data_IF_040598042296
#
_entry.id   IF_040598042296
#
_cell.length_a   1.000
_cell.length_b   1.000
_cell.length_c   1.000
_cell.angle_alpha   90.00
_cell.angle_beta   90.00
_cell.angle_gamma   90.00
#
_symmetry.space_group_name_H-M   'P 1'
#
loop_
_entity.id
_entity.type
_entity.pdbx_description
1 polymer ?
#
# COMPACT_ATOMS: atom_id res chain seq x y z
N UNK A 1 -21.90 -14.99 1.82
CA UNK A 1 -20.24 -13.19 1.51
C UNK A 1 -20.26 -13.02 3.48
N UNK A 2 -18.55 -12.86 3.53
CA UNK A 2 -18.48 -12.12 4.86
C UNK A 2 -18.79 -10.92 4.98
N UNK A 3 -18.88 -10.46 5.70
CA UNK A 3 -19.16 -9.26 6.29
C UNK A 3 -17.75 -8.50 6.16
N UNK A 4 -17.72 -7.36 5.48
CA UNK A 4 -16.64 -6.73 5.20
C UNK A 4 -16.34 -5.26 6.11
N UNK A 5 -17.11 -5.08 6.52
CA UNK A 5 -17.70 -3.86 7.46
C UNK A 5 -16.00 -3.86 8.55
N UNK A 6 -15.73 -2.83 8.75
CA UNK A 6 -14.32 -2.61 9.86
C UNK A 6 -14.87 -3.17 10.89
N UNK A 7 -14.10 -3.98 11.99
CA UNK A 7 -14.26 -3.56 13.22
C UNK A 7 -13.50 -2.75 14.08
N UNK A 8 -12.73 -1.78 13.06
CA UNK A 8 -12.27 -0.75 14.24
C UNK A 8 -12.64 -0.29 14.94
N UNK A 9 -11.97 0.51 15.92
CA UNK A 9 -12.58 1.35 16.32
C UNK A 9 -13.58 2.22 15.34
N UNK A 10 -14.66 2.69 15.96
CA UNK A 10 -15.59 4.09 15.24
C UNK A 10 -14.53 5.03 15.46
N UNK A 11 -14.57 5.99 14.61
CA UNK A 11 -14.24 7.49 15.35
C UNK A 11 -15.30 8.39 15.07
N UNK A 12 -16.29 7.61 15.77
CA UNK A 12 -17.90 8.96 15.89
C UNK A 12 -17.71 10.15 15.53
N UNK A 13 -17.78 10.68 14.67
CA UNK A 13 -17.91 12.28 14.44
C UNK A 13 -16.63 12.45 12.80
N UNK A 14 -16.93 11.63 11.96
CA UNK A 14 -16.44 11.35 10.90
C UNK A 14 -14.77 11.25 11.06
N UNK A 15 -14.08 10.92 12.01
CA UNK A 15 -12.67 11.31 11.49
C UNK A 15 -12.25 9.81 10.90
N UNK A 16 -11.25 10.68 9.93
CA UNK A 16 -10.82 10.10 8.87
C UNK A 16 -10.01 8.67 9.21
N UNK A 17 -9.44 7.66 8.50
CA UNK A 17 -8.78 6.78 8.95
C UNK A 17 -7.84 6.58 7.91
N UNK A 18 -6.99 5.52 7.84
CA UNK A 18 -5.36 5.96 6.99
C UNK A 18 -5.57 4.31 6.87
N UNK A 19 -5.43 3.97 5.36
CA UNK A 19 -5.42 2.97 5.18
C UNK A 19 -4.26 2.33 4.05
N UNK A 20 -3.58 1.07 4.14
CA UNK A 20 -2.41 0.67 3.28
C UNK A 20 -3.01 0.17 2.73
N UNK A 21 -2.89 0.39 0.86
CA UNK A 21 -2.94 -0.07 -0.13
C UNK A 21 -2.22 -0.81 -0.85
N UNK A 22 -1.71 -1.85 -0.70
CA UNK A 22 -0.71 -3.15 -0.94
C UNK A 22 -0.62 -3.50 -2.78
N UNK A 23 0.14 -3.39 -3.41
CA UNK A 23 -0.24 -3.92 -4.70
C UNK A 23 0.75 -4.75 -5.16
N UNK A 24 -0.41 -5.81 -5.68
CA UNK A 24 0.53 -6.91 -5.68
C UNK A 24 0.15 -7.68 -7.85
N UNK A 25 1.24 -8.01 -8.52
CA UNK A 25 0.97 -8.10 -9.46
C UNK A 25 2.61 -9.17 -9.81
N UNK A 26 1.78 -9.58 -11.25
CA UNK A 26 3.03 -10.75 -11.92
C UNK A 26 3.80 -10.16 -12.66
N UNK A 27 5.08 -10.18 -11.84
CA UNK A 27 6.29 -9.01 -12.76
C UNK A 27 6.29 -9.47 -13.84
N UNK A 28 6.02 -10.45 -14.40
CA UNK A 28 6.83 -11.22 -15.75
C UNK A 28 5.92 -11.30 -16.64
N UNK A 29 4.41 -10.49 -16.47
CA UNK A 29 3.17 -10.53 -17.01
C UNK A 29 3.45 -8.93 -17.80
N UNK A 30 4.52 -8.04 -17.44
CA UNK A 30 4.47 -6.58 -17.76
C UNK A 30 5.88 -6.45 -19.11
N UNK A 31 5.53 -5.67 -19.93
CA UNK A 31 6.67 -5.32 -20.83
C UNK A 31 6.91 -4.05 -20.12
N UNK A 32 8.45 -3.64 -20.59
CA UNK A 32 8.81 -2.11 -19.69
C UNK A 32 8.17 -1.35 -20.25
N UNK A 33 7.31 -1.64 -21.57
CA UNK A 33 6.46 -0.45 -22.15
C UNK A 33 5.37 -0.30 -21.27
N UNK A 34 4.59 -1.32 -20.75
CA UNK A 34 3.16 -1.47 -20.33
C UNK A 34 3.59 -0.95 -18.75
N UNK A 35 5.23 -1.13 -17.96
CA UNK A 35 5.28 -0.63 -16.83
C UNK A 35 5.23 0.29 -16.47
N UNK A 36 6.36 1.47 -17.70
CA UNK A 36 6.25 2.73 -17.81
C UNK A 36 5.07 2.86 -17.82
N UNK A 37 3.95 2.93 -18.71
CA UNK A 37 2.77 3.54 -18.81
C UNK A 37 1.66 3.56 -17.21
N UNK A 38 1.73 2.35 -17.25
CA UNK A 38 1.43 1.94 -15.26
C UNK A 38 2.05 3.37 -14.31
N UNK A 39 3.36 3.59 -14.74
CA UNK A 39 3.64 4.52 -13.19
C UNK A 39 3.38 5.57 -14.25
N UNK A 40 3.15 6.12 -14.66
CA UNK A 40 2.89 7.47 -15.41
C UNK A 40 1.00 7.75 -14.88
N UNK A 41 0.67 6.36 -14.95
CA UNK A 41 -0.88 6.55 -14.53
C UNK A 41 -0.89 6.60 -12.92
N UNK A 42 -0.13 5.67 -11.97
CA UNK A 42 0.08 5.65 -10.96
C UNK A 42 0.48 7.33 -10.29
N UNK A 43 1.67 7.86 -11.11
CA UNK A 43 1.69 9.22 -10.47
C UNK A 43 0.50 10.07 -10.71
N UNK A 44 -0.32 10.23 -11.71
CA UNK A 44 -1.47 10.80 -12.12
C UNK A 44 -2.50 10.72 -10.55
N UNK A 45 -2.53 9.33 -10.07
CA UNK A 45 -3.22 9.42 -9.35
C UNK A 45 -3.17 9.89 -8.10
N UNK A 46 -1.59 9.97 -7.68
CA UNK A 46 -1.54 10.10 -6.68
C UNK A 46 -1.21 11.88 -6.56
N UNK A 47 -1.33 12.79 -7.77
CA UNK A 47 -1.50 13.92 -7.30
C UNK A 47 -2.92 14.60 -7.64
N UNK A 48 -3.42 13.47 -7.98
CA UNK A 48 -5.07 13.66 -7.71
C UNK A 48 -5.73 13.45 -6.46
N UNK A 49 -5.19 12.76 -5.84
CA UNK A 49 -4.98 12.46 -4.44
C UNK A 49 -4.58 13.36 -3.39
N UNK A 50 -3.31 13.96 -3.78
CA UNK A 50 -2.80 14.78 -3.04
C UNK A 50 -3.40 16.38 -3.13
N UNK A 51 -4.32 16.16 -4.15
CA UNK A 51 -5.26 17.49 -4.09
C UNK A 51 -6.29 17.63 -3.36
N UNK A 52 -6.84 16.13 -2.87
CA UNK A 52 -8.07 16.20 -2.15
C UNK A 52 -7.51 15.71 -0.56
N UNK A 53 -6.53 16.13 -0.57
CA UNK A 53 -5.73 15.44 0.89
C UNK A 53 -5.57 14.17 1.29
N UNK A 54 -5.90 13.28 0.11
CA UNK A 54 -5.87 12.01 0.33
C UNK A 54 -5.19 11.35 0.64
N UNK A 55 -3.81 11.98 -0.34
CA UNK A 55 -2.24 11.49 -0.28
C UNK A 55 -1.53 11.41 0.74
N UNK A 56 -1.05 10.14 1.34
CA UNK A 56 0.26 10.35 2.20
C UNK A 56 1.83 9.88 2.11
N UNK A 57 1.16 8.80 1.32
CA UNK A 57 2.85 8.28 0.90
C UNK A 57 2.82 7.50 -0.49
N UNK A 58 3.14 7.01 -1.79
CA UNK A 58 3.32 6.16 -2.37
C UNK A 58 4.38 5.80 -2.93
N UNK A 59 4.78 4.94 -3.51
CA UNK A 59 6.14 4.54 -4.20
C UNK A 59 6.00 2.95 -4.73
N UNK A 60 6.19 2.82 -6.08
CA UNK A 60 6.68 1.17 -7.08
C UNK A 60 7.77 0.84 -5.49
N UNK A 61 8.04 -0.48 -6.12
CA UNK A 61 9.31 -1.02 -5.47
C UNK A 61 9.89 -1.49 -6.41
N UNK A 62 11.26 -1.69 -6.31
CA UNK A 62 12.04 -2.63 -6.99
C UNK A 62 12.09 -3.91 -7.41
N UNK A 63 12.03 -4.56 -8.60
CA UNK A 63 11.75 -6.00 -8.37
C UNK A 63 12.15 -6.66 -7.54
N UNK A 64 10.80 -8.16 -7.19
CA UNK A 64 11.61 -9.03 -5.94
C UNK A 64 13.13 -9.35 -6.14
N UNK A 65 13.52 -9.38 -7.40
CA UNK A 65 15.33 -9.86 -7.02
C UNK A 65 15.89 -8.83 -6.49
N UNK A 66 15.69 -8.15 -6.10
CA UNK A 66 16.27 -7.43 -5.60
C UNK A 66 16.12 -7.41 -3.91
N UNK A 67 15.07 -8.05 -3.64
CA UNK A 67 14.83 -8.27 -2.30
C UNK A 67 15.33 -9.19 -1.34
N UNK A 68 15.69 -8.42 0.05
CA UNK A 68 16.64 -9.13 0.99
C UNK A 68 15.50 -9.33 2.09
N UNK A 69 15.71 -10.69 2.53
CA UNK A 69 14.58 -11.17 3.87
C UNK A 69 15.47 -11.26 5.09
N UNK A 70 14.71 -11.29 6.34
CA UNK A 70 15.76 -11.55 7.72
C UNK A 70 15.25 -11.89 8.90
N UNK A 71 15.68 -12.90 8.94
CA UNK A 71 15.13 -13.42 10.26
C UNK A 71 16.30 -13.43 11.47
N UNK A 72 15.11 -13.77 12.55
CA UNK A 72 16.10 -14.00 13.70
C UNK A 72 15.28 -15.38 14.37
N UNK A 73 16.47 -15.84 14.95
CA UNK A 73 15.83 -17.40 15.21
C UNK A 73 16.74 -17.94 16.54
N UNK A 74 16.09 -18.28 17.33
CA UNK A 74 17.48 -18.51 18.94
C UNK A 74 18.68 -17.54 18.50
N UNK A 75 18.08 -16.20 19.04
CA UNK A 75 19.24 -14.97 18.92
C UNK A 75 19.89 -14.69 17.60
N UNK A 76 20.23 -15.61 16.34
CA UNK A 76 20.93 -15.42 15.11
C UNK A 76 19.95 -15.03 13.91
N UNK A 77 20.87 -14.11 13.30
CA UNK A 77 20.82 -13.61 12.37
C UNK A 77 20.37 -14.53 10.83
N UNK A 78 19.38 -14.74 10.34
CA UNK A 78 19.20 -15.00 9.22
C UNK A 78 18.88 -14.02 8.00
N UNK A 79 19.89 -13.92 7.33
CA UNK A 79 19.84 -13.45 6.02
C UNK A 79 20.04 -14.11 4.60
N UNK A 80 18.70 -13.75 4.20
CA UNK A 80 18.50 -14.72 2.57
C UNK A 80 18.37 -13.33 1.36
N UNK A 81 18.43 -13.53 0.26
CA UNK A 81 18.24 -12.86 -1.16
C UNK A 81 17.21 -13.22 -1.76
N UNK A 82 16.13 -12.52 -1.97
CA UNK A 82 15.18 -12.64 -2.32
C UNK A 82 13.79 -12.27 -1.45
N UNK A 83 12.36 -12.39 -1.63
CA UNK A 83 11.19 -12.39 -0.76
C UNK A 83 11.69 -13.79 0.25
N UNK A 84 10.56 -13.21 1.09
CA UNK A 84 10.36 -14.31 2.17
C UNK A 84 9.48 -15.64 1.58
N UNK A 85 8.84 -15.45 0.54
CA UNK A 85 7.84 -16.39 -0.25
C UNK A 85 7.96 -16.42 -1.53
N UNK A 86 8.23 -17.12 -2.01
CA UNK A 86 7.65 -16.85 -4.01
C UNK A 86 5.67 -17.32 -4.08
N UNK A 87 5.61 -16.41 -4.72
CA UNK A 87 4.01 -15.99 -4.98
C UNK A 87 3.72 -16.05 -6.82
N UNK A 88 2.81 -16.04 -7.06
CA UNK A 88 2.55 -15.58 -8.23
C UNK A 88 2.59 -14.47 -8.31
N UNK A 89 2.01 -13.62 -7.79
CA UNK A 89 1.54 -12.07 -7.43
C UNK A 89 3.38 -11.65 -7.14
N UNK A 90 3.67 -10.60 -7.13
CA UNK A 90 4.51 -10.24 -6.04
C UNK A 90 4.46 -8.99 -5.37
N UNK A 91 4.67 -8.35 -4.31
CA UNK A 91 4.34 -6.67 -3.57
C UNK A 91 4.96 -6.08 -4.33
N UNK A 92 4.69 -4.78 -5.62
CA UNK A 92 5.26 -4.36 -6.44
C UNK A 92 4.98 -2.78 -5.83
N UNK A 93 4.25 -2.32 -4.88
CA UNK A 93 4.12 -1.08 -4.59
C UNK A 93 3.25 -0.84 -3.39
N UNK A 94 3.26 0.61 -2.96
CA UNK A 94 2.05 0.37 -2.20
C UNK A 94 1.46 1.94 -2.34
N UNK A 95 0.46 2.60 -1.29
CA UNK A 95 -0.06 3.54 -1.31
C UNK A 95 -0.65 3.85 -0.08
N UNK A 96 -0.36 4.93 0.88
CA UNK A 96 -0.99 5.57 2.00
C UNK A 96 -1.81 6.60 1.89
N UNK A 97 -2.94 5.95 2.21
CA UNK A 97 -3.93 7.07 2.02
C UNK A 97 -5.22 7.28 3.05
N UNK A 98 -5.84 8.82 3.30
CA UNK A 98 -6.59 9.08 4.18
C UNK A 98 -7.89 8.89 3.28
N UNK A 99 -8.70 8.38 4.21
CA UNK A 99 -10.42 7.50 3.41
C UNK A 99 -11.33 8.06 4.70
N UNK A 100 -12.11 8.31 4.52
CA UNK A 100 -13.21 8.46 5.32
C UNK A 100 -13.61 7.01 6.12
N UNK A 101 -13.75 5.88 5.41
CA UNK A 101 -14.33 4.42 5.36
C UNK A 101 -13.86 3.77 4.37
N UNK A 102 -14.24 2.01 4.93
CA UNK A 102 -13.33 1.69 4.10
C UNK A 102 -14.20 1.70 2.30
N UNK A 103 -15.25 1.99 2.26
CA UNK A 103 -16.03 2.36 0.53
C UNK A 103 -15.10 2.93 0.23
N UNK A 104 -14.65 3.94 0.48
CA UNK A 104 -13.96 5.26 0.23
C UNK A 104 -12.55 4.47 -0.51
N UNK A 105 -11.92 3.82 0.60
CA UNK A 105 -10.69 3.05 0.34
C UNK A 105 -10.78 2.49 -0.74
N UNK A 106 -11.80 1.69 -1.06
CA UNK A 106 -12.06 0.76 -2.10
C UNK A 106 -12.33 1.65 -3.53
N UNK A 107 -13.26 2.79 -3.60
CA UNK A 107 -13.14 3.20 -4.30
C UNK A 107 -12.05 3.88 -5.02
N UNK A 108 -10.77 4.92 -3.99
CA UNK A 108 -9.32 4.64 -4.66
C UNK A 108 -8.41 3.61 -5.05
N UNK A 109 -8.97 2.24 -4.51
CA UNK A 109 -7.94 1.05 -4.93
C UNK A 109 -8.38 0.79 -6.12
N UNK A 110 -9.92 0.77 -7.08
CA UNK A 110 -10.23 0.46 -8.16
C UNK A 110 -9.50 1.54 -8.79
N UNK A 111 -8.75 2.27 -8.93
CA UNK A 111 -8.21 3.49 -9.49
C UNK A 111 -6.28 3.29 -9.60
N UNK A 112 -6.58 2.31 -9.21
CA UNK A 112 -4.72 2.40 -8.47
C UNK A 112 -4.46 1.27 -10.26
N UNK A 113 -3.22 1.38 -11.18
CA UNK A 113 -3.65 0.78 -12.15
C UNK A 113 -3.42 -0.56 -12.42
N UNK A 114 -2.24 -1.22 -11.29
CA UNK A 114 -2.76 -2.35 -11.20
C UNK A 114 -3.50 -3.45 -11.20
N UNK A 115 -4.66 -2.98 -10.18
CA UNK A 115 -5.87 -3.26 -9.46
C UNK A 115 -6.64 -4.05 -11.33
N UNK A 116 -6.43 -3.31 -12.72
CA UNK A 116 -7.25 -4.00 -13.79
C UNK A 116 -6.31 -5.86 -13.99
N UNK A 117 -5.12 -5.88 -13.46
CA UNK A 117 -4.36 -7.30 -13.68
C UNK A 117 -3.90 -7.72 -12.62
N UNK A 118 -3.54 -6.90 -11.27
CA UNK A 118 -3.46 -7.67 -10.04
C UNK A 118 -4.00 -7.29 -9.15
N UNK A 119 -3.60 -7.08 -7.74
CA UNK A 119 -4.45 -7.28 -6.85
C UNK A 119 -4.14 -6.13 -5.66
N UNK A 120 -4.79 -5.63 -5.38
CA UNK A 120 -4.95 -4.05 -4.68
C UNK A 120 -5.56 -4.74 -3.10
N UNK A 121 -4.58 -5.14 -2.40
CA UNK A 121 -5.28 -5.35 -1.11
C UNK A 121 -5.38 -4.19 0.42
N UNK A 122 -6.48 -4.04 0.66
CA UNK A 122 -6.22 -2.73 1.56
C UNK A 122 -6.17 -3.52 2.99
N UNK A 123 -5.47 -2.74 3.80
CA UNK A 123 -5.51 -2.94 5.23
C UNK A 123 -5.25 -1.54 5.89
N UNK A 124 -6.41 -1.76 6.93
CA UNK A 124 -6.40 -0.41 7.86
C UNK A 124 -5.20 -0.48 8.62
N UNK A 125 -4.93 0.95 8.60
CA UNK A 125 -3.67 1.32 9.47
C UNK A 125 -4.06 1.26 10.93
N UNK A 126 -3.87 0.65 11.91
CA UNK A 126 -4.09 0.67 13.12
C UNK A 126 -2.65 1.79 13.57
N UNK A 127 -3.48 2.75 14.96
CA UNK A 127 -2.84 3.82 15.46
C UNK A 127 -2.44 3.28 16.71
N UNK A 128 -1.62 3.18 17.46
CA UNK A 128 -0.93 2.73 18.54
C UNK A 128 0.34 3.98 19.11
N UNK A 129 0.17 3.89 20.70
CA UNK A 129 0.49 4.89 21.61
C UNK A 129 2.35 4.91 21.14
N UNK A 130 2.89 5.86 21.04
CA UNK A 130 4.42 5.80 21.06
C UNK A 130 4.98 5.65 19.42
N UNK A 131 3.75 5.93 18.76
CA UNK A 131 4.44 6.03 17.65
C UNK A 131 4.49 7.41 16.97
N UNK A 132 5.69 7.75 16.27
CA UNK A 132 5.36 9.20 15.63
C UNK A 132 4.58 9.59 14.80
N UNK A 133 3.90 10.70 15.29
CA UNK A 133 2.55 10.98 14.53
C UNK A 133 2.74 11.81 12.57
N UNK A 134 2.57 11.12 11.54
CA UNK A 134 2.27 11.71 10.55
C UNK A 134 1.53 12.62 10.57
N UNK A 135 2.66 14.08 9.30
CA UNK A 135 1.49 14.72 8.82
C UNK A 135 0.19 14.58 7.77
N UNK A 136 -0.47 15.43 7.72
CA UNK A 136 -1.68 14.88 6.68
C UNK A 136 -0.98 15.22 5.50
N UNK A 137 0.22 15.56 4.88
CA UNK A 137 0.99 15.22 4.22
C UNK A 137 2.24 14.24 3.91
N UNK A 138 1.77 12.93 4.71
CA UNK A 138 2.92 11.61 4.71
C UNK A 138 4.16 12.01 5.35
N UNK A 139 4.32 13.46 5.81
CA UNK A 139 5.70 13.67 6.38
C UNK A 139 5.44 12.96 8.19
N UNK A 140 6.71 12.60 8.44
CA UNK A 140 6.72 12.54 10.06
C UNK A 140 6.82 13.95 10.73
N UNK A 141 6.41 13.94 11.85
CA UNK A 141 6.75 15.39 12.53
C UNK A 141 7.66 15.08 13.54
N UNK A 142 8.07 16.15 13.73
CA UNK A 142 9.23 16.10 14.54
C UNK A 142 8.94 16.79 15.91
#
# INVERSE_FOLDING_TARGET
MKDRSPKLRDDAGGRRMKYMLLVYLDEQAMSDEERAHCYAESAQLTQNLNATGQYLAASPLHPVSTATSVRVREGKRLVTDGPFAETREQLGGYYLIDAGDLDEAIRIAEKVPPAKFGTVEIRPVMEIDGLPRMESNGLPRN
#
